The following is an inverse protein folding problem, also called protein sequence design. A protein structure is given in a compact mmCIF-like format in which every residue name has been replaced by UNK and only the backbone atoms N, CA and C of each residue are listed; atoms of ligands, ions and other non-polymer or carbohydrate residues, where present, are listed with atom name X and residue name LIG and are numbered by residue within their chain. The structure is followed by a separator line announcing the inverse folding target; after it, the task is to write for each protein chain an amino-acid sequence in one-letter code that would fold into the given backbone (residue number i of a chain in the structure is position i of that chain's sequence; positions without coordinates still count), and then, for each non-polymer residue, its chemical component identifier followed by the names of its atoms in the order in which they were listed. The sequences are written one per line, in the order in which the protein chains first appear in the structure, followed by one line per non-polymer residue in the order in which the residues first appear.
data_IF_379176521848
#
_entry.id   IF_379176521848
#
_cell.length_a   1.000
_cell.length_b   1.000
_cell.length_c   1.000
_cell.angle_alpha   90.00
_cell.angle_beta   90.00
_cell.angle_gamma   90.00
#
_symmetry.space_group_name_H-M   'P 1'
#
loop_
_entity.id
_entity.type
_entity.pdbx_description
1 polymer ?
#
# COMPACT_ATOMS: atom_id res chain seq x y z
N UNK A 1 -17.62 -11.88 -2.18
CA UNK A 1 -18.27 -11.07 -0.94
C UNK A 1 -17.25 -10.18 0.12
N UNK A 2 -16.27 -10.65 0.46
CA UNK A 2 -15.23 -9.64 1.13
C UNK A 2 -14.58 -8.92 0.26
N UNK A 3 -14.20 -9.02 -1.04
CA UNK A 3 -13.43 -8.11 -1.71
C UNK A 3 -14.67 -6.75 -2.39
N UNK A 4 -15.65 -7.23 -2.01
CA UNK A 4 -16.67 -6.01 -2.85
C UNK A 4 -17.00 -5.35 -1.53
N UNK A 5 -16.88 -5.66 -0.40
CA UNK A 5 -16.79 -4.72 1.23
C UNK A 5 -15.89 -3.56 0.99
N UNK A 6 -14.43 -4.46 0.44
CA UNK A 6 -13.50 -3.88 0.40
C UNK A 6 -13.21 -2.46 -0.25
N UNK A 7 -13.72 -2.80 -1.82
CA UNK A 7 -14.21 -1.75 -2.53
C UNK A 7 -14.98 -0.95 -2.26
N UNK A 8 -15.98 -1.11 -1.74
CA UNK A 8 -16.82 0.03 -1.43
C UNK A 8 -16.53 0.80 0.08
N UNK A 9 -15.26 -0.03 0.80
CA UNK A 9 -14.85 0.60 2.15
C UNK A 9 -16.06 0.81 3.17
N UNK A 10 -15.73 1.32 4.29
CA UNK A 10 -16.56 2.03 5.20
C UNK A 10 -16.09 3.39 5.61
N UNK A 11 -16.92 4.37 6.63
CA UNK A 11 -17.06 4.88 6.99
C UNK A 11 -15.78 6.03 7.77
N UNK A 12 -14.69 7.03 7.32
CA UNK A 12 -14.64 7.45 8.37
C UNK A 12 -14.54 8.20 9.39
N UNK A 13 -15.11 7.91 10.58
CA UNK A 13 -15.47 9.01 11.47
C UNK A 13 -14.42 9.78 12.77
N UNK A 14 -14.20 10.77 12.09
CA UNK A 14 -13.93 11.76 12.88
C UNK A 14 -14.40 12.23 14.33
N UNK A 15 -13.95 11.84 15.27
CA UNK A 15 -14.54 12.06 16.46
C UNK A 15 -13.81 13.38 17.30
N UNK A 16 -14.87 14.61 17.57
CA UNK A 16 -14.25 15.96 18.08
C UNK A 16 -13.51 15.97 19.17
N UNK A 17 -13.74 14.19 19.86
CA UNK A 17 -12.55 14.02 21.64
C UNK A 17 -11.60 13.52 21.02
N UNK A 18 -11.40 12.65 20.34
CA UNK A 18 -10.11 11.88 19.97
C UNK A 18 -9.30 12.28 18.57
N UNK A 19 -7.77 12.73 18.90
CA UNK A 19 -7.21 13.34 17.97
C UNK A 19 -6.93 12.05 17.36
N UNK A 20 -6.91 10.97 17.14
CA UNK A 20 -6.64 9.95 16.72
C UNK A 20 -8.29 9.57 15.83
N UNK A 21 -7.94 9.60 13.92
CA UNK A 21 -9.10 9.10 13.30
C UNK A 21 -9.37 7.07 13.76
N UNK A 22 -9.99 7.15 13.45
CA UNK A 22 -10.94 6.08 13.13
C UNK A 22 -10.75 5.65 11.94
N UNK A 23 -9.83 4.57 11.67
CA UNK A 23 -9.47 3.46 10.02
C UNK A 23 -11.08 3.25 9.80
N UNK A 24 -11.11 3.70 8.48
CA UNK A 24 -12.41 3.03 8.09
C UNK A 24 -12.35 2.26 6.58
N UNK A 25 -11.12 1.63 6.37
CA UNK A 25 -10.81 0.77 5.15
C UNK A 25 -10.60 -0.26 5.91
N UNK A 26 -11.09 -1.79 4.73
CA UNK A 26 -11.22 -2.82 5.52
C UNK A 26 -9.36 -3.94 4.36
N UNK A 27 -8.82 -4.40 5.17
CA UNK A 27 -7.95 -4.76 4.55
C UNK A 27 -8.26 -6.56 4.57
N UNK A 28 -7.57 -7.21 3.25
CA UNK A 28 -8.45 -8.65 3.05
C UNK A 28 -7.39 -9.41 2.98
N UNK A 29 -7.15 -10.55 3.14
CA UNK A 29 -6.00 -11.33 2.72
C UNK A 29 -6.86 -12.02 1.85
N UNK A 30 -6.26 -12.80 1.08
CA UNK A 30 -6.47 -14.19 0.20
C UNK A 30 -5.70 -15.14 0.47
N UNK A 31 -6.03 -16.26 1.25
CA UNK A 31 -5.28 -17.35 0.93
C UNK A 31 -6.02 -18.68 1.03
N UNK A 32 -5.21 -19.69 0.48
CA UNK A 32 -5.87 -21.08 -0.21
C UNK A 32 -4.83 -21.55 -1.18
N UNK A 33 -5.40 -22.86 -1.20
CA UNK A 33 -4.30 -23.59 -2.39
C UNK A 33 -3.68 -23.13 -3.54
N UNK A 34 -2.74 -23.35 -3.88
CA UNK A 34 -2.14 -23.03 -5.60
C UNK A 34 -3.44 -23.54 -6.69
N UNK A 35 -3.62 -22.50 -7.92
CA UNK A 35 -4.59 -22.68 -9.12
C UNK A 35 -6.07 -22.42 -9.05
N UNK A 36 -6.49 -22.24 -7.36
CA UNK A 36 -7.61 -21.43 -7.35
C UNK A 36 -7.68 -19.46 -7.69
N UNK A 37 -7.21 -19.54 -8.61
CA UNK A 37 -6.97 -17.96 -9.57
C UNK A 37 -7.06 -16.57 -8.73
N UNK A 38 -6.14 -17.33 -7.20
CA UNK A 38 -6.34 -15.32 -6.49
C UNK A 38 -5.49 -14.41 -7.25
N UNK A 39 -4.27 -14.80 -7.61
CA UNK A 39 -3.52 -13.73 -8.45
C UNK A 39 -4.88 -12.87 -9.50
N UNK A 40 -5.24 -13.69 -10.73
CA UNK A 40 -6.55 -13.37 -11.76
C UNK A 40 -7.28 -12.15 -10.58
N UNK A 41 -8.20 -12.79 -9.42
CA UNK A 41 -8.99 -11.85 -8.37
C UNK A 41 -8.22 -10.40 -8.31
N UNK A 42 -7.21 -10.64 -7.77
CA UNK A 42 -6.12 -9.20 -7.72
C UNK A 42 -6.17 -8.75 -9.20
N UNK A 43 -6.10 -8.87 -10.37
CA UNK A 43 -5.95 -8.44 -11.33
C UNK A 43 -7.03 -7.83 -11.50
N UNK A 44 -8.53 -8.33 -11.44
CA UNK A 44 -9.30 -8.22 -11.50
C UNK A 44 -9.77 -6.46 -10.68
N UNK A 45 -9.64 -7.00 -9.28
CA UNK A 45 -9.57 -6.17 -7.97
C UNK A 45 -8.94 -4.70 -8.44
N UNK A 46 -7.81 -5.24 -9.46
CA UNK A 46 -6.53 -3.75 -9.64
C UNK A 46 -7.02 -2.69 -10.76
N UNK A 47 -7.84 -3.35 -11.98
CA UNK A 47 -8.26 -2.89 -12.91
C UNK A 47 -9.55 -1.98 -12.83
N UNK A 48 -10.43 -2.29 -11.51
CA UNK A 48 -11.53 -2.29 -11.62
C UNK A 48 -11.05 -0.77 -10.69
N UNK A 49 -10.50 -0.83 -9.62
CA UNK A 49 -10.14 0.75 -9.05
C UNK A 49 -9.74 1.52 -9.29
N UNK A 50 -10.64 2.67 -9.22
CA UNK A 50 -9.49 4.04 -9.63
C UNK A 50 -8.27 3.78 -8.93
N UNK A 51 -6.92 4.22 -9.20
CA UNK A 51 -5.15 4.20 -8.68
C UNK A 51 -5.35 2.81 -7.66
N UNK A 52 -6.14 2.08 -8.48
CA UNK A 52 -5.48 0.55 -7.96
C UNK A 52 -4.36 0.77 -8.80
N UNK A 53 -3.29 -0.47 -7.54
CA UNK A 53 -1.68 -0.55 -8.22
C UNK A 53 -1.68 -2.30 -7.47
N UNK A 54 -1.02 -2.77 -8.71
CA UNK A 54 -0.69 -4.12 -8.43
C UNK A 54 1.03 -4.04 -8.27
N UNK A 55 1.13 -5.33 -7.10
CA UNK A 55 2.60 -5.70 -6.77
C UNK A 55 3.01 -6.92 -6.46
N UNK A 56 4.29 -7.91 -6.49
CA UNK A 56 4.43 -9.26 -5.94
C UNK A 56 5.07 -8.40 -4.90
N UNK A 57 4.99 -9.28 -3.71
CA UNK A 57 6.09 -9.17 -2.68
C UNK A 57 7.80 -9.52 -3.53
N UNK A 58 7.66 -10.31 -3.84
CA UNK A 58 8.96 -10.75 -4.35
C UNK A 58 9.59 -9.28 -5.14
N UNK A 59 8.89 -8.75 -5.88
CA UNK A 59 9.23 -7.54 -6.77
C UNK A 59 9.40 -6.22 -5.88
N UNK A 60 8.86 -6.08 -4.31
CA UNK A 60 8.19 -4.90 -3.75
C UNK A 60 9.37 -5.03 -2.76
N UNK A 61 10.14 -4.28 -3.43
CA UNK A 61 10.94 -3.46 -1.96
C UNK A 61 10.61 -2.42 -0.97
N UNK A 62 11.43 -2.61 -0.05
CA UNK A 62 10.50 -1.32 1.19
C UNK A 62 10.57 -0.20 0.24
N UNK A 63 11.37 -0.33 -0.30
CA UNK A 63 11.73 1.58 -0.87
C UNK A 63 10.74 2.08 -2.05
N UNK A 64 10.67 0.60 -2.95
CA UNK A 64 9.37 1.07 -4.34
C UNK A 64 8.00 1.08 -3.65
N UNK A 65 7.71 0.15 -2.16
CA UNK A 65 6.30 0.43 -1.26
C UNK A 65 6.21 1.82 -0.95
N UNK A 66 7.58 2.21 -0.50
CA UNK A 66 6.79 3.52 0.53
C UNK A 66 7.31 5.00 -0.67
N UNK A 67 8.62 5.34 -0.60
CA UNK A 67 9.11 6.24 -1.59
C UNK A 67 10.64 6.13 -1.85
N UNK A 68 11.34 6.54 -2.76
CA UNK A 68 12.65 6.72 -2.91
C UNK A 68 13.16 7.78 -3.43
N UNK A 69 14.15 8.14 -3.27
CA UNK A 69 15.43 9.35 -3.29
C UNK A 69 16.06 9.62 -4.76
N UNK A 70 15.33 9.95 -5.64
CA UNK A 70 16.37 10.12 -6.45
C UNK A 70 16.98 11.77 -7.04
N UNK A 71 18.54 11.46 -7.59
CA UNK A 71 18.71 12.81 -7.46
C UNK A 71 18.65 13.16 -9.59
N UNK A 72 17.98 14.05 -9.48
CA UNK A 72 17.99 15.14 -10.70
C UNK A 72 18.82 15.41 -11.30
N UNK A 73 18.92 14.46 -12.45
CA UNK A 73 20.21 15.09 -13.32
C UNK A 73 20.26 16.35 -13.91
N UNK A 74 19.38 16.98 -14.16
CA UNK A 74 19.52 18.37 -14.81
C UNK A 74 19.39 19.43 -13.17
N UNK A 75 19.32 19.12 -12.36
CA UNK A 75 19.47 20.37 -11.16
C UNK A 75 20.26 19.76 -9.66
N UNK A 76 20.64 18.23 -10.11
CA UNK A 76 21.20 17.68 -8.96
C UNK A 76 20.93 17.79 -7.66
N UNK A 77 20.15 18.06 -7.54
CA UNK A 77 18.99 18.07 -6.00
C UNK A 77 18.27 16.83 -5.83
N UNK A 78 17.96 16.65 -4.73
CA UNK A 78 17.34 15.09 -4.23
C UNK A 78 15.94 15.72 -3.93
N UNK A 79 15.32 14.18 -4.85
CA UNK A 79 13.86 14.48 -5.19
C UNK A 79 13.18 12.84 -4.74
N UNK A 80 11.94 13.55 -3.72
CA UNK A 80 11.80 12.27 -3.23
C UNK A 80 10.29 12.09 -4.06
N UNK A 81 10.38 10.50 -4.85
CA UNK A 81 9.54 9.89 -5.72
C UNK A 81 8.65 9.17 -4.45
N UNK A 82 7.22 9.28 -5.15
CA UNK A 82 6.25 8.36 -4.62
C UNK A 82 6.01 6.72 -4.89
N UNK A 83 6.61 5.98 -3.71
CA UNK A 83 6.18 4.54 -4.31
C UNK A 83 4.49 4.31 -4.20
N UNK A 84 4.62 2.56 -4.25
CA UNK A 84 3.06 2.05 -5.12
C UNK A 84 2.20 2.20 -3.55
N UNK A 85 2.46 2.51 -2.44
CA UNK A 85 1.63 2.27 -1.23
C UNK A 85 0.93 3.74 -0.99
N UNK A 86 2.03 5.00 -1.61
CA UNK A 86 1.78 6.54 -1.41
C UNK A 86 0.69 7.01 -2.69
N UNK A 87 1.17 6.41 -4.05
CA UNK A 87 0.54 6.36 -5.22
C UNK A 87 -1.01 6.03 -5.19
N UNK A 88 -0.89 4.53 -4.59
CA UNK A 88 -2.40 3.86 -4.13
C UNK A 88 -3.51 4.48 -3.37
N UNK A 89 -2.92 5.91 -2.67
CA UNK A 89 -3.77 6.79 -2.01
C UNK A 89 -5.43 6.74 -2.10
N UNK A 90 -5.78 6.40 -1.53
CA UNK A 90 -7.82 6.27 -1.30
C UNK A 90 -8.12 5.25 -2.20
N UNK A 91 -7.34 4.23 -3.29
CA UNK A 91 -7.39 3.51 -3.96
C UNK A 91 -7.01 2.00 -3.30
N UNK A 92 -6.45 0.88 -3.90
CA UNK A 92 -6.07 -0.10 -3.74
C UNK A 92 -4.89 -0.14 -4.01
N UNK A 93 -3.99 -0.92 -2.92
CA UNK A 93 -2.75 -2.00 -3.61
C UNK A 93 -3.12 -3.50 -3.28
N UNK A 94 -2.87 -4.12 -4.47
CA UNK A 94 -2.93 -5.32 -4.79
C UNK A 94 -1.94 -5.86 -4.16
N UNK A 95 -1.30 -6.81 -3.17
CA UNK A 95 0.02 -7.46 -3.06
C UNK A 95 -0.13 -8.86 -3.62
N UNK A 96 0.18 -9.47 -4.23
CA UNK A 96 0.68 -10.94 -4.53
C UNK A 96 1.90 -11.40 -3.85
N UNK A 97 2.04 -12.84 -4.09
CA UNK A 97 3.08 -13.40 -3.29
C UNK A 97 3.45 -12.65 -1.92
N UNK A 98 2.52 -12.83 -0.73
CA UNK A 98 2.79 -11.72 0.52
C UNK A 98 3.84 -12.80 1.19
N UNK A 99 3.72 -14.02 0.87
CA UNK A 99 4.58 -14.89 1.76
C UNK A 99 5.90 -14.82 1.65
N UNK A 100 6.28 -14.56 0.30
CA UNK A 100 7.54 -14.04 -0.05
C UNK A 100 8.59 -12.57 0.01
N UNK A 101 7.76 -11.61 0.55
CA UNK A 101 8.12 -10.38 0.85
C UNK A 101 9.50 -10.68 2.53
N UNK A 102 10.62 -9.45 2.03
CA UNK A 102 11.23 -9.70 3.29
C UNK A 102 10.68 -9.11 4.48
N UNK A 103 11.35 -9.91 5.86
CA UNK A 103 10.86 -8.94 7.15
C UNK A 103 10.84 -7.47 7.40
N UNK A 104 12.04 -6.93 6.77
CA UNK A 104 11.80 -5.46 6.68
C UNK A 104 10.83 -4.85 5.79
N UNK A 105 10.52 -5.33 4.55
CA UNK A 105 9.25 -4.72 4.06
C UNK A 105 7.59 -4.90 4.85
N UNK A 106 7.86 -6.07 5.60
CA UNK A 106 6.37 -6.44 6.08
C UNK A 106 6.46 -5.52 7.61
N UNK A 107 7.44 -5.16 8.26
CA UNK A 107 7.25 -4.58 9.30
C UNK A 107 6.93 -2.85 9.03
N UNK A 108 7.53 -2.39 7.57
CA UNK A 108 6.88 -1.46 7.10
C UNK A 108 5.24 -1.52 6.50
N UNK A 109 5.00 -2.24 6.03
CA UNK A 109 3.48 -2.92 5.97
C UNK A 109 2.49 -2.73 7.14
N UNK A 110 2.82 -2.92 7.91
CA UNK A 110 2.09 -3.36 9.45
C UNK A 110 2.69 -1.74 9.83
N UNK A 111 3.14 -0.87 9.85
CA UNK A 111 3.07 0.24 10.46
C UNK A 111 1.86 0.93 9.81
N UNK A 112 2.13 0.73 8.35
CA UNK A 112 1.24 2.00 7.59
C UNK A 112 -0.20 0.96 7.51
N UNK A 113 -0.73 -0.05 8.06
CA UNK A 113 -1.79 -0.82 7.76
C UNK A 113 -2.46 0.29 9.44
N UNK A 114 -1.36 -0.18 10.58
CA UNK A 114 -1.79 0.02 11.63
C UNK A 114 -1.68 1.80 11.74
N UNK A 115 -0.95 2.88 11.71
CA UNK A 115 -0.74 4.13 11.60
C UNK A 115 -2.01 5.02 10.28
N UNK A 116 -1.80 4.32 9.21
CA UNK A 116 -2.71 4.79 7.83
C UNK A 116 -1.75 6.21 7.27
N UNK A 117 -0.34 6.09 7.89
CA UNK A 117 0.81 6.86 7.65
C UNK A 117 2.06 6.28 7.15
N UNK A 118 2.68 6.85 6.32
CA UNK A 118 4.23 6.48 6.16
C UNK A 118 4.92 7.56 6.47
N UNK A 119 5.96 7.57 7.37
CA UNK A 119 6.97 8.16 7.79
C UNK A 119 8.20 8.00 7.08
N UNK A 120 9.08 8.95 6.38
CA UNK A 120 10.29 9.17 5.45
C UNK A 120 11.25 9.79 5.73
N UNK A 121 12.12 9.69 6.36
CA UNK A 121 13.35 10.13 6.67
C UNK A 121 14.41 9.90 5.70
N UNK A 122 14.74 10.40 4.39
CA UNK A 122 16.13 10.27 4.11
C UNK A 122 16.59 11.59 3.73
N UNK A 123 17.93 11.47 3.15
CA UNK A 123 18.50 12.43 2.39
C UNK A 123 18.28 13.89 2.78
N UNK A 124 17.77 14.39 4.03
CA UNK A 124 17.48 15.68 4.56
C UNK A 124 16.40 16.10 4.44
N UNK A 125 15.37 14.76 4.24
CA UNK A 125 13.52 15.01 3.87
C UNK A 125 13.29 14.06 4.75
N UNK A 126 12.42 15.00 5.46
CA UNK A 126 11.47 14.15 6.56
C UNK A 126 10.03 14.35 6.39
#
# INVERSE_FOLDING_TARGET
KGLLCQLFGGTNKKFSKSKKGFRGEINALLCGDPGVSKSQLLQFVHKLTPRGIYTSGKGSSAVGLTAYVTKDPGTGEMVLESGALVLSDRGICCIDEFDKMNDSTRSILHEVMEQQTVSIAKAGIV
#
